data_IF_492951497320
#
_entry.id   IF_492951497320
#
_cell.length_a   1.000
_cell.length_b   1.000
_cell.length_c   1.000
_cell.angle_alpha   90.00
_cell.angle_beta   90.00
_cell.angle_gamma   90.00
#
_symmetry.space_group_name_H-M   'P 1'
#
loop_
_entity.id
_entity.type
_entity.pdbx_description
1 polymer ?
#
# COMPACT_ATOMS: atom_id res chain seq x y z
N UNK A 1 7.93 -22.49 -29.00
CA UNK A 1 8.32 -22.81 -27.92
C UNK A 1 9.66 -22.91 -26.70
N UNK A 2 10.10 -22.84 -27.03
CA UNK A 2 11.54 -22.97 -26.93
C UNK A 2 11.94 -21.47 -26.21
N UNK A 3 11.34 -20.71 -25.74
CA UNK A 3 11.23 -19.00 -25.89
C UNK A 3 10.42 -19.37 -23.90
N UNK A 4 9.38 -19.95 -23.97
CA UNK A 4 9.04 -20.68 -22.82
C UNK A 4 10.11 -21.17 -21.80
N UNK A 5 10.45 -22.05 -22.01
CA UNK A 5 11.51 -22.59 -21.13
C UNK A 5 12.51 -21.41 -20.54
N UNK A 6 12.61 -20.99 -21.81
CA UNK A 6 13.88 -19.96 -21.69
C UNK A 6 13.50 -18.78 -20.67
N UNK A 7 12.27 -18.24 -20.87
CA UNK A 7 11.54 -17.24 -19.84
C UNK A 7 11.55 -17.43 -18.36
N UNK A 8 11.08 -19.00 -18.29
CA UNK A 8 10.99 -19.80 -17.04
C UNK A 8 12.57 -20.06 -16.32
N UNK A 9 13.11 -20.27 -17.06
CA UNK A 9 14.57 -20.05 -16.55
C UNK A 9 15.40 -19.14 -16.10
N UNK A 10 15.39 -18.30 -16.85
CA UNK A 10 15.43 -16.75 -16.55
C UNK A 10 14.45 -16.08 -15.50
N UNK A 11 13.32 -16.05 -14.96
CA UNK A 11 12.95 -15.43 -14.02
C UNK A 11 12.80 -16.78 -12.67
N UNK A 12 13.92 -18.09 -12.85
CA UNK A 12 14.71 -18.72 -11.65
C UNK A 12 15.75 -17.89 -11.55
N UNK A 13 16.81 -17.59 -12.39
CA UNK A 13 17.74 -16.51 -11.97
C UNK A 13 17.60 -15.59 -11.44
N UNK A 14 16.58 -14.92 -11.70
CA UNK A 14 15.88 -13.32 -11.23
C UNK A 14 15.27 -13.74 -9.94
N UNK A 15 14.82 -15.15 -9.42
CA UNK A 15 13.91 -15.12 -8.77
C UNK A 15 14.11 -14.67 -7.77
N UNK A 16 15.24 -14.23 -6.52
CA UNK A 16 15.77 -13.46 -6.16
C UNK A 16 15.27 -12.75 -5.73
N UNK A 17 16.16 -11.89 -6.93
CA UNK A 17 15.75 -9.98 -7.22
C UNK A 17 14.13 -9.92 -7.21
N UNK A 18 13.23 -10.60 -7.56
CA UNK A 18 11.87 -10.44 -7.88
C UNK A 18 11.40 -10.59 -6.68
N UNK A 19 11.73 -11.85 -5.81
CA UNK A 19 10.99 -11.93 -4.57
C UNK A 19 11.40 -10.12 -3.37
N UNK A 20 12.14 -9.89 -3.59
CA UNK A 20 13.21 -8.55 -2.52
C UNK A 20 12.45 -7.39 -2.96
N UNK A 21 12.06 -7.26 -4.86
CA UNK A 21 11.79 -6.05 -4.98
C UNK A 21 9.98 -6.41 -4.93
N UNK A 22 9.32 -7.22 -4.98
CA UNK A 22 8.15 -7.70 -4.51
C UNK A 22 7.56 -7.65 -3.16
N UNK A 23 8.81 -7.65 -1.72
CA UNK A 23 8.33 -7.57 -0.43
C UNK A 23 8.63 -5.90 0.06
N UNK A 24 9.26 -5.54 -0.73
CA UNK A 24 9.69 -3.74 -0.33
C UNK A 24 8.37 -2.76 -1.30
N UNK A 25 8.34 -3.74 -2.72
CA UNK A 25 6.92 -2.80 -2.76
C UNK A 25 6.13 -3.18 -2.11
N UNK A 26 5.47 -3.98 -1.59
CA UNK A 26 4.68 -4.21 -0.76
C UNK A 26 4.82 -3.65 0.49
N UNK A 27 5.67 -3.30 1.28
CA UNK A 27 6.04 -2.77 2.50
C UNK A 27 5.78 -1.50 2.51
N UNK A 28 6.07 -0.91 1.05
CA UNK A 28 5.64 0.30 1.09
C UNK A 28 4.28 1.25 0.78
N UNK A 29 3.60 0.06 -0.01
CA UNK A 29 2.24 0.52 0.03
C UNK A 29 1.48 0.10 0.89
N UNK A 30 1.56 -0.73 1.92
CA UNK A 30 1.13 -1.14 3.17
C UNK A 30 1.56 -0.09 4.04
N UNK A 31 2.09 0.49 4.43
CA UNK A 31 2.67 1.81 4.95
C UNK A 31 2.00 2.88 4.33
N UNK A 32 1.96 3.40 3.12
CA UNK A 32 1.21 4.32 2.51
C UNK A 32 -0.26 4.03 2.58
N UNK A 33 -0.98 2.36 2.70
CA UNK A 33 -2.54 2.25 3.31
C UNK A 33 -2.76 2.49 4.74
N UNK A 34 -1.57 2.12 5.55
CA UNK A 34 -1.62 2.86 6.78
C UNK A 34 -1.99 4.34 7.17
N UNK A 35 -1.16 5.27 6.53
CA UNK A 35 -1.18 6.71 6.27
C UNK A 35 -2.45 7.41 5.72
N UNK A 36 -3.06 6.50 4.57
CA UNK A 36 -4.04 6.80 4.13
C UNK A 36 -4.80 6.56 5.06
N UNK A 37 -5.09 5.67 6.38
CA UNK A 37 -6.36 5.08 6.97
C UNK A 37 -5.97 6.40 8.11
N UNK A 38 -5.11 6.55 8.43
CA UNK A 38 -4.65 7.44 9.74
C UNK A 38 -5.46 9.16 9.30
N UNK A 39 -5.25 9.14 7.72
CA UNK A 39 -5.43 10.70 7.80
C UNK A 39 -7.27 10.46 7.35
N UNK A 40 -7.57 9.26 6.79
CA UNK A 40 -9.16 9.05 6.50
C UNK A 40 -9.89 9.90 7.57
N UNK A 41 -9.52 8.71 9.43
CA UNK A 41 -10.12 8.27 10.09
C UNK A 41 -9.52 9.74 11.20
N UNK A 42 -8.36 10.47 11.02
CA UNK A 42 -7.61 11.36 11.68
C UNK A 42 -9.17 12.60 11.41
N UNK A 43 -9.56 12.47 9.97
CA UNK A 43 -10.53 14.20 9.74
C UNK A 43 -11.63 14.09 10.92
N UNK A 44 -12.40 13.11 10.91
CA UNK A 44 -13.93 13.34 11.69
C UNK A 44 -13.65 13.29 12.90
N UNK A 45 -12.26 12.47 13.90
CA UNK A 45 -11.85 12.75 15.20
C UNK A 45 -11.05 14.43 15.48
N UNK A 46 -10.93 14.47 14.51
CA UNK A 46 -10.50 15.94 14.21
C UNK A 46 -11.31 17.45 14.67
N UNK A 47 -12.27 16.58 13.42
CA UNK A 47 -13.37 17.50 13.38
C UNK A 47 -14.34 17.76 14.61
N UNK A 48 -14.39 16.69 15.39
CA UNK A 48 -15.40 16.53 16.11
C UNK A 48 -14.79 17.27 17.63
N UNK A 49 -13.52 16.96 17.75
CA UNK A 49 -12.40 17.57 19.04
C UNK A 49 -12.59 18.87 18.80
N UNK A 50 -12.49 19.41 17.29
CA UNK A 50 -12.35 21.01 17.32
C UNK A 50 -13.20 21.55 17.28
N UNK A 51 -14.91 20.94 16.99
CA UNK A 51 -16.15 21.22 17.65
C UNK A 51 -16.64 21.83 19.35
N UNK A 52 -15.42 21.21 19.87
CA UNK A 52 -15.29 21.28 21.13
C UNK A 52 -14.53 22.43 21.92
N UNK A 53 -13.70 22.99 20.87
CA UNK A 53 -12.63 23.86 21.24
C UNK A 53 -13.29 25.17 20.28
N UNK A 54 -14.00 24.89 19.49
CA UNK A 54 -14.49 25.86 19.15
C UNK A 54 -15.18 27.37 19.64
N UNK A 55 -15.60 27.31 20.91
CA UNK A 55 -15.75 28.51 21.81
C UNK A 55 -14.99 29.30 22.26
N UNK A 56 -13.46 29.10 21.86
CA UNK A 56 -11.93 29.61 22.22
C UNK A 56 -11.51 30.77 21.41
N UNK A 57 -12.50 31.04 20.28
CA UNK A 57 -11.96 32.00 18.89
C UNK A 57 -10.89 31.64 18.47
N UNK A 58 -10.22 30.85 18.76
CA UNK A 58 -9.15 30.32 18.43
C UNK A 58 -8.71 30.00 16.55
N UNK A 59 -8.42 31.12 15.96
CA UNK A 59 -7.81 31.16 14.20
C UNK A 59 -6.93 29.76 14.22
N UNK A 60 -6.00 29.58 14.70
CA UNK A 60 -4.94 28.53 14.60
C UNK A 60 -5.68 27.04 14.80
N UNK A 61 -6.62 26.74 15.44
CA UNK A 61 -7.27 25.77 15.23
C UNK A 61 -8.28 25.57 14.02
N UNK A 62 -8.65 26.44 13.29
CA UNK A 62 -9.39 26.56 12.27
C UNK A 62 -8.54 26.28 10.84
N UNK A 63 -7.48 26.56 11.22
CA UNK A 63 -6.37 27.15 10.09
C UNK A 63 -5.82 25.45 10.35
N UNK A 64 -5.06 24.81 11.06
CA UNK A 64 -4.71 23.07 11.19
C UNK A 64 -6.16 22.55 10.95
N UNK A 65 -7.27 22.39 11.21
CA UNK A 65 -8.74 21.59 10.53
C UNK A 65 -8.67 21.80 9.37
N UNK A 66 -8.24 23.22 8.39
CA UNK A 66 -8.24 22.88 7.24
C UNK A 66 -7.04 22.45 6.64
N UNK A 67 -5.70 22.12 6.67
CA UNK A 67 -5.01 21.58 6.41
C UNK A 67 -5.34 19.99 6.75
N UNK A 68 -5.55 19.50 7.93
CA UNK A 68 -6.00 18.19 7.94
C UNK A 68 -7.24 17.77 7.31
N UNK A 69 -8.18 18.60 6.76
CA UNK A 69 -8.95 18.44 5.81
C UNK A 69 -8.37 18.35 4.23
N UNK A 70 -7.24 18.84 3.72
CA UNK A 70 -6.95 18.96 2.94
C UNK A 70 -6.21 17.16 2.73
N UNK A 71 -5.30 17.46 3.66
CA UNK A 71 -4.86 16.00 3.82
C UNK A 71 -5.85 14.79 3.92
N UNK A 72 -6.57 14.70 4.52
CA UNK A 72 -7.43 13.89 4.36
C UNK A 72 -8.59 13.80 3.13
N UNK A 73 -8.54 14.35 2.40
CA UNK A 73 -9.40 14.38 1.13
C UNK A 73 -8.38 14.04 -0.01
N UNK A 74 -6.99 13.93 -0.11
CA UNK A 74 -5.81 13.40 -0.43
C UNK A 74 -5.76 11.92 0.13
N UNK A 75 -5.37 11.45 0.97
CA UNK A 75 -5.88 10.17 1.80
C UNK A 75 -6.92 9.35 1.09
N UNK A 76 -8.31 10.14 1.25
CA UNK A 76 -9.31 9.24 0.79
C UNK A 76 -9.05 9.02 -0.68
N UNK A 77 -8.98 9.94 -1.39
CA UNK A 77 -8.74 9.42 -3.06
C UNK A 77 -7.90 8.69 -3.42
N UNK A 78 -6.75 8.72 -2.86
CA UNK A 78 -5.50 7.40 -2.74
C UNK A 78 -5.96 6.77 -2.77
N UNK A 79 -6.29 6.36 -1.54
CA UNK A 79 -7.08 4.91 -0.69
C UNK A 79 -7.34 3.66 -1.62
N UNK A 80 -7.67 3.92 -2.49
CA UNK A 80 -8.62 2.48 -3.82
C UNK A 80 -7.65 1.99 -4.51
N UNK A 81 -6.63 3.22 -5.05
CA UNK A 81 -5.86 2.77 -5.67
C UNK A 81 -4.57 2.48 -4.60
N UNK A 82 -4.22 2.63 -3.72
CA UNK A 82 -2.73 1.78 -2.77
C UNK A 82 -4.17 0.74 -2.44
N UNK A 83 -5.24 0.73 -2.09
CA UNK A 83 -5.75 -0.96 -1.51
C UNK A 83 -5.67 -1.84 -2.74
N UNK A 84 -5.30 -0.96 -3.83
CA UNK A 84 -5.60 -2.20 -5.61
C UNK A 84 -3.88 -2.61 -5.72
N UNK A 85 -2.94 -1.47 -5.36
CA UNK A 85 -1.84 -1.71 -5.22
C UNK A 85 -1.02 -3.24 -4.50
N UNK A 86 -1.84 -2.71 -3.15
CA UNK A 86 -1.52 -3.84 -2.20
C UNK A 86 -2.17 -5.19 -2.53
N UNK A 87 -3.23 -5.27 -2.83
CA UNK A 87 -3.99 -6.51 -3.54
C UNK A 87 -3.28 -7.15 -4.41
N UNK A 88 -2.73 -6.33 -5.71
CA UNK A 88 -1.90 -6.65 -6.72
C UNK A 88 -0.38 -7.40 -6.04
N UNK A 89 0.55 -7.07 -5.56
CA UNK A 89 1.86 -7.17 -4.97
C UNK A 89 1.39 -8.63 -3.99
N UNK A 90 0.40 -8.61 -3.27
CA UNK A 90 0.06 -9.79 -2.86
C UNK A 90 -0.38 -10.81 -3.22
N UNK A 91 -1.09 -11.36 -4.65
CA UNK A 91 -1.63 -11.52 -5.62
C UNK A 91 0.06 -12.24 -6.47
N UNK A 92 0.55 -11.12 -6.89
CA UNK A 92 2.32 -11.64 -7.24
C UNK A 92 3.21 -12.52 -6.66
N UNK A 93 3.02 -12.08 -5.25
CA UNK A 93 3.81 -13.07 -4.76
C UNK A 93 3.30 -14.38 -4.08
N UNK A 94 2.19 -14.12 -4.28
CA UNK A 94 1.54 -15.70 -4.73
C UNK A 94 1.96 -16.75 -5.64
N UNK A 95 1.53 -16.42 -6.61
CA UNK A 95 2.45 -16.63 -7.81
C UNK A 95 3.65 -17.15 -7.97
N UNK A 96 4.32 -16.09 -7.40
CA UNK A 96 5.85 -16.22 -7.39
C UNK A 96 6.14 -17.51 -6.60
N UNK A 97 5.29 -17.89 -5.55
CA UNK A 97 5.85 -18.78 -4.22
C UNK A 97 5.05 -20.40 -5.10
N UNK A 98 4.05 -20.12 -5.94
CA UNK A 98 3.56 -21.56 -6.38
C UNK A 98 4.33 -21.56 -7.53
N UNK A 99 4.51 -20.81 -7.99
CA UNK A 99 5.80 -20.82 -9.15
C UNK A 99 7.27 -22.29 -8.37
N UNK A 100 7.74 -21.34 -7.68
CA UNK A 100 8.87 -22.01 -7.10
C UNK A 100 8.43 -23.09 -6.26
N UNK A 101 7.39 -22.95 -5.90
CA UNK A 101 6.64 -24.80 -5.35
C UNK A 101 6.48 -25.69 -6.50
N UNK A 102 5.94 -25.01 -7.58
CA UNK A 102 5.88 -26.30 -8.75
C UNK A 102 7.49 -26.63 -9.21
N UNK A 103 8.74 -25.84 -9.55
CA UNK A 103 10.25 -25.73 -9.99
C UNK A 103 10.47 -26.68 -9.09
N UNK A 104 10.79 -26.83 -7.97
CA UNK A 104 11.38 -27.83 -6.68
C UNK A 104 10.56 -29.05 -6.47
N UNK A 105 9.26 -28.57 -6.89
CA UNK A 105 8.44 -30.37 -6.75
C UNK A 105 9.25 -31.03 -8.63
N UNK A 106 9.33 -30.35 -9.30
CA UNK A 106 10.33 -30.99 -10.46
C UNK A 106 11.28 -31.40 -10.42
N UNK A 107 12.26 -30.98 -9.68
CA UNK A 107 13.74 -31.27 -9.27
C UNK A 107 14.08 -32.17 -8.51
N UNK A 108 12.89 -32.69 -7.71
CA UNK A 108 13.09 -33.72 -6.50
C UNK A 108 12.83 -35.23 -7.48
#
# INVERSE_FOLDING_TARGET
MNNRIHDENLRLIYSQQESDFLDEKQHYYLTSLWLCLLGAIGVPIFFTINHYFLGTGSFMLLLLSFLWAILGMFAAMNLPFVVFKVFKYRKLKSEHIKFLQRYNRLTK
#
